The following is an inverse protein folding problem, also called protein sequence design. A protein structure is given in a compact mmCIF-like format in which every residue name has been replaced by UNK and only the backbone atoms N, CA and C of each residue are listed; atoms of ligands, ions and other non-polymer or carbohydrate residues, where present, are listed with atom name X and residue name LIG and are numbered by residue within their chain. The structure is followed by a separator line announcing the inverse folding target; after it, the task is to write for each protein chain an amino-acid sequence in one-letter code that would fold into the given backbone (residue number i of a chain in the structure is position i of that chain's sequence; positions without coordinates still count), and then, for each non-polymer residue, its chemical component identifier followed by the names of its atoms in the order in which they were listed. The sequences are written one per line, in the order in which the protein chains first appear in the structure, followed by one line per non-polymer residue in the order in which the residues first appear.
data_IF_749323213514
#
_entry.id   IF_749323213514
#
_cell.length_a   1.000
_cell.length_b   1.000
_cell.length_c   1.000
_cell.angle_alpha   90.00
_cell.angle_beta   90.00
_cell.angle_gamma   90.00
#
_symmetry.space_group_name_H-M   'P 1'
#
loop_
_entity.id
_entity.type
_entity.pdbx_description
1 polymer ?
#
# COMPACT_ATOMS: atom_id res chain seq x y z
N UNK A 1 1.55 -33.19 19.22
CA UNK A 1 0.61 -32.12 18.78
C UNK A 1 0.54 -31.61 17.29
N UNK A 2 0.04 -31.68 16.64
CA UNK A 2 -0.04 -31.58 15.06
C UNK A 2 -0.63 -30.10 15.13
N UNK A 3 0.21 -29.10 14.05
CA UNK A 3 0.03 -27.87 14.04
C UNK A 3 -0.31 -27.73 13.37
N UNK A 4 -1.59 -26.78 12.56
CA UNK A 4 -2.48 -26.58 11.90
C UNK A 4 -1.94 -25.49 11.34
N UNK A 5 -0.69 -24.65 10.22
CA UNK A 5 -0.43 -23.44 9.91
C UNK A 5 -1.21 -23.36 8.79
N UNK A 6 -1.95 -22.02 8.68
CA UNK A 6 -2.28 -21.55 7.47
C UNK A 6 -1.93 -19.74 6.91
N UNK A 7 -0.95 -20.10 5.94
CA UNK A 7 0.05 -18.77 5.15
C UNK A 7 -1.48 -17.88 5.26
N UNK A 8 -0.90 -16.63 5.36
CA UNK A 8 -2.07 -15.39 5.57
C UNK A 8 -2.16 -14.68 3.96
N UNK A 9 -0.66 -15.24 3.63
CA UNK A 9 -0.55 -15.24 2.04
C UNK A 9 -0.05 -15.67 0.98
N UNK A 10 -0.65 -15.42 -0.04
CA UNK A 10 -0.87 -16.48 -1.54
C UNK A 10 1.00 -16.23 -1.75
N UNK A 11 1.95 -17.25 -1.77
CA UNK A 11 3.34 -17.30 -2.36
C UNK A 11 3.86 -18.54 -2.28
N UNK A 12 4.84 -18.50 -3.60
CA UNK A 12 5.82 -19.84 -3.52
C UNK A 12 6.39 -20.21 -2.32
N UNK A 13 6.37 -21.62 -2.16
CA UNK A 13 7.06 -21.78 -1.18
C UNK A 13 8.29 -22.27 -1.09
N UNK A 14 9.59 -21.48 -0.35
CA UNK A 14 10.82 -21.46 -1.28
C UNK A 14 11.46 -22.74 -0.15
N UNK A 15 10.95 -23.59 0.70
CA UNK A 15 11.57 -24.52 1.34
C UNK A 15 10.61 -24.87 2.76
N UNK A 16 10.93 -26.26 2.78
CA UNK A 16 9.83 -27.08 3.60
C UNK A 16 11.22 -27.52 5.27
N UNK A 17 11.15 -26.95 6.13
CA UNK A 17 12.09 -27.00 7.04
C UNK A 17 11.88 -28.27 8.14
N UNK A 18 10.73 -29.25 7.87
CA UNK A 18 10.66 -30.25 8.68
C UNK A 18 10.22 -31.41 7.44
N UNK A 19 10.59 -32.48 7.98
CA UNK A 19 10.24 -34.07 7.35
C UNK A 19 8.90 -33.96 7.40
N UNK A 20 8.14 -34.42 6.64
CA UNK A 20 6.52 -35.02 6.32
C UNK A 20 6.42 -35.91 7.59
N UNK A 21 5.21 -36.00 8.95
CA UNK A 21 5.21 -36.80 9.88
C UNK A 21 6.55 -36.56 11.38
N UNK A 22 7.03 -35.32 10.90
CA UNK A 22 7.85 -35.47 12.06
C UNK A 22 7.05 -34.48 13.07
N UNK A 23 7.12 -34.77 14.03
CA UNK A 23 7.10 -33.35 15.19
C UNK A 23 7.17 -32.03 15.28
N UNK A 24 6.63 -31.35 15.66
CA UNK A 24 6.79 -29.67 15.20
C UNK A 24 7.20 -29.20 16.26
N UNK A 25 7.75 -28.20 16.51
CA UNK A 25 8.30 -27.30 17.92
C UNK A 25 7.56 -26.24 17.55
N UNK A 26 6.96 -25.55 19.24
CA UNK A 26 6.41 -24.77 18.43
C UNK A 26 7.14 -23.06 18.95
N UNK A 27 7.29 -22.81 17.74
CA UNK A 27 8.36 -21.61 17.47
C UNK A 27 9.01 -21.81 16.24
N UNK A 28 9.17 -23.43 15.71
CA UNK A 28 9.93 -23.70 14.71
C UNK A 28 9.37 -23.43 13.34
N UNK A 29 10.48 -22.72 12.52
CA UNK A 29 10.18 -22.06 11.20
C UNK A 29 9.52 -23.41 10.23
N UNK A 30 8.42 -23.81 10.08
CA UNK A 30 8.13 -24.73 9.35
C UNK A 30 7.92 -24.28 7.20
N UNK A 31 7.86 -23.24 7.28
CA UNK A 31 7.71 -22.70 6.04
C UNK A 31 8.06 -21.51 5.80
N UNK A 32 9.29 -21.26 4.51
CA UNK A 32 9.81 -19.66 4.15
C UNK A 32 8.55 -20.02 2.80
N UNK A 33 7.84 -18.88 2.38
CA UNK A 33 7.86 -18.36 1.43
C UNK A 33 8.86 -17.35 0.21
N UNK A 34 8.85 -17.14 -0.34
CA UNK A 34 9.94 -16.43 -1.38
C UNK A 34 9.30 -15.35 -1.15
N UNK A 35 10.37 -14.29 -0.51
CA UNK A 35 9.86 -13.12 -0.11
C UNK A 35 10.04 -11.66 -1.75
N UNK A 36 10.70 -12.57 -2.58
CA UNK A 36 11.09 -12.20 -3.45
C UNK A 36 9.74 -11.38 -4.16
N UNK A 37 8.58 -12.27 -4.56
CA UNK A 37 7.49 -11.52 -5.37
C UNK A 37 6.52 -10.35 -4.23
N UNK A 38 6.32 -10.43 -3.25
CA UNK A 38 6.05 -9.89 -2.02
C UNK A 38 6.84 -8.25 -2.30
N UNK A 39 7.98 -8.85 -2.32
CA UNK A 39 8.80 -7.18 -2.19
C UNK A 39 8.54 -6.62 -3.45
N UNK A 40 8.66 -7.14 -4.60
CA UNK A 40 8.21 -6.50 -6.09
C UNK A 40 6.87 -5.53 -6.09
N UNK A 41 5.88 -6.36 -5.43
CA UNK A 41 4.76 -6.04 -5.17
C UNK A 41 5.01 -4.73 -4.16
N UNK A 42 5.36 -4.61 -2.82
CA UNK A 42 5.61 -3.53 -2.20
C UNK A 42 6.72 -2.60 -2.96
N UNK A 43 7.66 -2.71 -3.78
CA UNK A 43 8.14 -1.95 -4.41
C UNK A 43 7.06 -1.31 -5.59
N UNK A 44 6.27 -2.20 -6.22
CA UNK A 44 5.03 -1.06 -7.61
C UNK A 44 4.29 -0.17 -6.68
N UNK A 45 3.62 -0.80 -5.66
CA UNK A 45 2.53 0.09 -4.57
C UNK A 45 3.17 1.51 -4.14
N UNK A 46 4.85 1.61 -3.64
CA UNK A 46 5.35 2.20 -3.54
C UNK A 46 5.47 3.36 -4.74
N UNK A 47 5.51 2.95 -5.55
CA UNK A 47 5.64 4.25 -6.80
C UNK A 47 4.44 4.50 -6.94
N UNK A 48 3.24 3.82 -6.88
CA UNK A 48 2.29 3.86 -6.89
C UNK A 48 1.99 5.37 -5.84
N UNK A 49 2.43 4.77 -4.56
CA UNK A 49 2.52 6.23 -3.27
C UNK A 49 2.95 7.06 -4.22
N UNK A 50 3.88 7.00 -4.49
CA UNK A 50 4.64 8.42 -4.99
C UNK A 50 4.31 9.27 -5.76
N UNK A 51 3.66 7.93 -6.54
CA UNK A 51 2.71 9.23 -7.91
C UNK A 51 1.54 9.94 -7.14
N UNK A 52 0.62 9.19 -6.55
CA UNK A 52 -0.42 9.87 -5.65
C UNK A 52 0.22 10.73 -5.00
N UNK A 53 1.39 10.94 -4.26
CA UNK A 53 1.65 11.92 -3.44
C UNK A 53 1.65 13.24 -4.41
N UNK A 54 2.30 12.81 -5.59
CA UNK A 54 2.74 14.21 -6.20
C UNK A 54 1.22 14.61 -7.43
N UNK A 55 0.59 13.85 -7.48
CA UNK A 55 -0.83 14.55 -7.63
C UNK A 55 -1.53 15.15 -6.66
N UNK A 56 -1.17 15.02 -5.81
CA UNK A 56 -2.21 15.82 -4.55
C UNK A 56 -1.11 16.47 -4.57
N UNK A 57 -0.19 16.92 -4.44
CA UNK A 57 1.15 18.41 -4.15
C UNK A 57 0.13 19.01 -5.48
N UNK A 58 0.35 18.33 -6.55
CA UNK A 58 0.23 19.18 -7.58
C UNK A 58 -1.43 20.24 -7.65
N UNK A 59 -2.50 19.14 -7.07
CA UNK A 59 -3.66 19.82 -7.01
C UNK A 59 -3.94 20.30 -5.76
N UNK A 60 -3.12 20.71 -4.77
CA UNK A 60 -3.15 21.28 -3.52
C UNK A 60 -2.10 22.95 -3.37
N UNK A 61 -1.17 22.56 -4.60
CA UNK A 61 -0.43 23.81 -5.49
C UNK A 61 -1.79 25.35 -6.19
N UNK A 62 -1.93 23.73 -6.77
CA UNK A 62 -3.46 24.32 -7.80
C UNK A 62 -4.45 25.39 -7.31
N UNK A 63 -5.21 24.93 -6.20
CA UNK A 63 -6.00 25.15 -5.30
C UNK A 63 -5.61 26.26 -4.37
N UNK A 64 -4.23 26.32 -3.96
CA UNK A 64 -3.56 27.79 -3.29
C UNK A 64 -3.06 28.85 -4.14
N UNK A 65 -3.07 28.46 -5.50
CA UNK A 65 -3.24 29.80 -6.49
C UNK A 65 -4.16 30.07 -7.28
N UNK A 66 -5.81 29.06 -7.24
CA UNK A 66 -6.95 29.50 -7.79
C UNK A 66 -7.65 30.42 -6.21
N UNK A 67 -7.81 29.96 -5.25
CA UNK A 67 -8.45 30.49 -3.84
C UNK A 67 -8.32 31.99 -3.84
N UNK A 68 -6.58 32.56 -3.97
CA UNK A 68 -6.64 34.18 -4.00
C UNK A 68 -7.35 34.36 -5.11
N UNK A 69 -7.25 34.03 -6.32
CA UNK A 69 -7.97 34.45 -7.42
C UNK A 69 -9.55 34.45 -7.37
N UNK A 70 -10.07 33.73 -7.27
CA UNK A 70 -11.51 33.77 -6.89
C UNK A 70 -11.97 34.41 -5.78
N UNK A 71 -11.31 34.58 -4.86
CA UNK A 71 -11.49 36.50 -3.49
C UNK A 71 -11.27 37.63 -4.44
N UNK A 72 -10.57 37.85 -5.51
CA UNK A 72 -10.85 38.92 -6.52
C UNK A 72 -11.31 38.92 -7.29
N UNK A 73 -11.95 37.82 -7.84
CA UNK A 73 -13.44 37.51 -8.77
C UNK A 73 -12.62 37.72 -10.60
N UNK A 74 -11.03 37.11 -9.70
CA UNK A 74 -10.38 36.96 -11.02
C UNK A 74 -11.10 35.31 -11.88
N UNK A 75 -11.36 34.63 -11.11
CA UNK A 75 -11.43 33.26 -12.05
C UNK A 75 -12.99 33.27 -11.16
N UNK A 76 -13.73 32.00 -11.37
CA UNK A 76 -15.12 32.26 -11.25
C UNK A 76 -15.26 30.85 -9.93
N UNK A 77 -16.18 31.29 -9.54
CA UNK A 77 -16.47 30.01 -8.43
C UNK A 77 -16.17 28.56 -8.84
N UNK A 78 -17.17 28.41 -9.77
CA UNK A 78 -16.75 27.18 -10.61
C UNK A 78 -15.49 26.58 -10.79
N UNK A 79 -14.63 27.36 -11.08
CA UNK A 79 -12.95 27.22 -11.33
C UNK A 79 -12.41 26.79 -9.91
N UNK A 80 -13.09 27.37 -9.12
CA UNK A 80 -12.76 27.26 -7.54
C UNK A 80 -13.00 25.97 -7.14
N UNK A 81 -14.37 25.85 -7.12
CA UNK A 81 -14.98 24.08 -6.66
C UNK A 81 -14.43 23.23 -7.54
N UNK A 82 -14.38 23.20 -8.49
CA UNK A 82 -13.09 22.22 -9.56
C UNK A 82 -12.21 22.05 -9.21
N UNK A 83 -11.28 22.77 -8.42
CA UNK A 83 -9.94 22.89 -7.93
C UNK A 83 -9.83 22.23 -6.49
N UNK A 84 -10.91 22.50 -5.90
CA UNK A 84 -11.12 21.97 -4.34
C UNK A 84 -11.48 20.20 -4.74
N UNK A 85 -12.84 19.95 -5.60
CA UNK A 85 -12.58 18.80 -5.91
C UNK A 85 -12.22 17.83 -6.57
N UNK A 86 -10.68 18.59 -7.22
CA UNK A 86 -10.28 17.82 -7.81
C UNK A 86 -8.58 17.63 -6.66
N UNK A 87 -8.93 18.69 -5.81
CA UNK A 87 -7.60 18.30 -4.39
C UNK A 87 -8.09 16.86 -3.96
N UNK A 88 -9.49 17.36 -3.17
CA UNK A 88 -9.99 16.25 -2.80
C UNK A 88 -9.95 14.43 -2.92
N UNK A 89 -9.88 14.65 -4.38
CA UNK A 89 -10.35 13.50 -5.06
C UNK A 89 -8.19 13.02 -4.67
N UNK A 90 -7.38 13.60 -4.89
CA UNK A 90 -6.39 13.30 -5.00
C UNK A 90 -5.95 13.09 -3.77
N UNK A 91 -6.24 13.27 -2.45
CA UNK A 91 -6.54 12.98 -1.21
C UNK A 91 -6.88 12.07 -0.65
N UNK A 92 -7.92 11.64 -1.46
CA UNK A 92 -8.51 9.99 -1.37
C UNK A 92 -7.95 8.94 -2.09
N UNK A 93 -7.56 9.47 -3.16
CA UNK A 93 -6.61 8.47 -4.05
C UNK A 93 -4.77 8.24 -3.38
N UNK A 94 -4.27 9.21 -2.37
CA UNK A 94 -3.36 9.39 -1.75
C UNK A 94 -3.04 8.01 -0.59
N UNK A 95 -4.64 8.82 0.04
CA UNK A 95 -5.07 7.81 1.29
C UNK A 95 -4.57 6.21 0.71
N UNK A 96 -5.34 5.83 -0.14
CA UNK A 96 -6.44 4.72 -0.71
C UNK A 96 -4.88 3.95 -1.12
N UNK A 97 -4.00 4.72 -2.02
CA UNK A 97 -2.59 4.26 -2.21
C UNK A 97 -1.33 3.86 -0.93
N UNK A 98 -1.89 4.76 0.34
CA UNK A 98 -0.86 4.45 1.60
C UNK A 98 -1.70 3.27 1.71
N UNK A 99 -3.18 3.21 2.11
CA UNK A 99 -3.38 1.93 2.45
C UNK A 99 -2.77 0.52 2.03
N UNK A 100 -2.81 0.59 0.69
CA UNK A 100 -2.15 -0.84 -0.09
C UNK A 100 -0.99 -0.73 -0.09
N UNK A 101 -0.06 0.14 0.47
CA UNK A 101 0.96 -0.40 0.48
C UNK A 101 1.72 -0.94 2.11
N UNK A 102 0.33 -0.50 2.71
CA UNK A 102 0.74 -1.11 4.25
C UNK A 102 -0.08 -2.37 4.25
N UNK A 103 -0.90 -3.04 3.53
CA UNK A 103 -1.04 -4.24 3.55
C UNK A 103 -0.59 -5.16 2.55
N UNK A 104 0.17 -4.85 1.34
CA UNK A 104 1.58 -4.78 1.32
C UNK A 104 2.83 -5.73 1.63
N UNK A 105 3.36 -4.71 2.76
CA UNK A 105 3.74 -4.56 3.92
C UNK A 105 3.58 -5.36 4.70
N UNK A 106 2.28 -5.74 5.27
CA UNK A 106 1.75 -6.73 5.94
C UNK A 106 1.81 -8.12 5.39
N UNK A 107 1.47 -8.51 4.65
CA UNK A 107 1.55 -9.73 3.64
C UNK A 107 3.02 -9.81 3.83
N UNK A 108 4.04 -9.33 3.21
CA UNK A 108 5.77 -9.61 3.08
C UNK A 108 6.02 -10.17 4.97
N UNK A 109 5.39 -9.01 5.64
CA UNK A 109 6.05 -9.68 6.72
C UNK A 109 5.18 -11.19 7.33
N UNK A 110 4.44 -11.76 6.55
CA UNK A 110 3.86 -13.04 7.04
C UNK A 110 4.67 -14.22 5.70
N UNK A 111 6.01 -13.98 5.43
CA UNK A 111 6.53 -14.38 4.36
C UNK A 111 7.22 -15.81 5.25
N UNK A 112 7.80 -15.43 6.30
CA UNK A 112 7.96 -16.44 7.45
C UNK A 112 7.08 -16.85 8.44
N UNK A 113 7.00 -17.86 8.53
CA UNK A 113 5.67 -18.82 9.37
C UNK A 113 6.80 -19.72 10.88
N UNK A 114 6.37 -19.11 11.77
CA UNK A 114 7.11 -20.18 13.21
C UNK A 114 6.18 -20.80 14.31
#
# INVERSE_FOLDING_TARGET
MDIVLTARVDGILTGIHFIEGQKVRKGQLLYTIDPLEYDTKVEQVKGQVATSQSNLANADEELKRIRPLADMNAVSKRELDAAVAKAKAARSNYESTRAALKNQQLERSYCNIV
#
